data_IF_648842238443
#
_entry.id   IF_648842238443
#
_cell.length_a   1.000
_cell.length_b   1.000
_cell.length_c   1.000
_cell.angle_alpha   90.00
_cell.angle_beta   90.00
_cell.angle_gamma   90.00
#
_symmetry.space_group_name_H-M   'P 1'
#
loop_
_entity.id
_entity.type
_entity.pdbx_description
1 polymer ?
#
# COMPACT_ATOMS: atom_id res chain seq x y z
N UNK A 1 -3.96 -0.90 18.09
CA UNK A 1 -3.95 -1.48 16.88
C UNK A 1 -5.67 -1.73 16.67
N UNK A 2 -5.60 -1.99 15.17
CA UNK A 2 -7.13 -2.25 14.89
C UNK A 2 -7.04 -3.53 13.87
N UNK A 3 -8.26 -4.54 13.63
CA UNK A 3 -8.36 -5.05 12.89
C UNK A 3 -9.43 -4.70 11.72
N UNK A 4 -9.37 -5.30 10.58
CA UNK A 4 -10.44 -4.71 9.60
C UNK A 4 -10.91 -6.13 8.38
N UNK A 5 -11.99 -6.15 8.27
CA UNK A 5 -12.67 -7.50 7.04
C UNK A 5 -13.27 -6.51 6.42
N UNK A 6 -13.29 -6.48 4.78
CA UNK A 6 -13.77 -5.93 3.73
C UNK A 6 -14.31 -6.68 2.81
N UNK A 7 -14.95 -6.18 1.98
CA UNK A 7 -16.02 -6.92 1.01
C UNK A 7 -16.37 -5.89 -0.01
N UNK A 8 -15.99 -5.97 -1.36
CA UNK A 8 -16.91 -5.40 -2.11
C UNK A 8 -16.74 -6.64 -3.66
N UNK A 9 -18.59 -5.52 -3.44
CA UNK A 9 -19.54 -6.66 -4.63
C UNK A 9 -19.89 -5.46 -5.47
N UNK A 10 -19.76 -5.62 -6.47
CA UNK A 10 -20.85 -4.65 -7.76
C UNK A 10 -21.23 -6.12 -9.23
N UNK A 11 -22.55 -5.28 -9.41
CA UNK A 11 -23.59 -6.02 -10.15
C UNK A 11 -23.95 -5.05 -11.09
N UNK A 12 -23.64 -4.76 -12.23
CA UNK A 12 -23.98 -4.48 -13.42
C UNK A 12 -23.40 -4.89 -14.78
N UNK A 13 -22.95 -4.06 -15.66
CA UNK A 13 -22.55 -4.79 -16.89
C UNK A 13 -21.10 -5.45 -16.94
N UNK A 14 -20.67 -5.70 -15.34
CA UNK A 14 -19.64 -5.67 -14.87
C UNK A 14 -19.50 -6.90 -13.48
N UNK A 15 -19.02 -7.66 -13.56
CA UNK A 15 -19.16 -8.54 -12.14
C UNK A 15 -17.26 -8.39 -11.31
N UNK A 16 -17.54 -7.55 -10.38
CA UNK A 16 -16.16 -6.99 -9.71
C UNK A 16 -17.12 -7.51 -8.05
N UNK A 17 -15.60 -8.71 -7.70
CA UNK A 17 -15.90 -8.70 -6.61
C UNK A 17 -14.07 -8.82 -5.86
N UNK A 18 -14.24 -8.71 -4.49
CA UNK A 18 -13.29 -8.91 -3.76
C UNK A 18 -13.52 -9.17 -1.88
N UNK A 19 -12.59 -9.75 -1.74
CA UNK A 19 -12.73 -9.67 -0.14
C UNK A 19 -11.24 -9.71 0.62
N UNK A 20 -10.75 -8.44 1.65
CA UNK A 20 -9.89 -8.37 2.14
C UNK A 20 -9.98 -8.45 3.09
N UNK A 21 -8.47 -8.39 4.28
CA UNK A 21 -8.28 -8.61 5.54
C UNK A 21 -7.61 -7.68 6.18
N UNK A 22 -7.40 -6.79 7.21
CA UNK A 22 -6.32 -6.34 7.58
C UNK A 22 -6.23 -5.89 8.92
N UNK A 23 -4.81 -6.48 9.57
CA UNK A 23 -4.35 -5.81 11.02
C UNK A 23 -3.11 -4.96 10.76
N UNK A 24 -3.74 -4.03 11.36
CA UNK A 24 -2.64 -2.61 11.94
C UNK A 24 -2.52 -2.99 13.30
N UNK A 25 -0.88 -2.42 13.56
CA UNK A 25 -0.80 -2.03 14.94
C UNK A 25 -0.02 -0.36 14.82
N UNK A 26 -0.92 0.27 14.96
CA UNK A 26 -0.28 1.70 15.27
C UNK A 26 0.66 1.79 16.10
N UNK A 27 1.60 2.99 16.20
CA UNK A 27 2.64 2.92 17.02
C UNK A 27 2.05 3.77 18.06
N UNK A 28 3.09 4.49 19.06
CA UNK A 28 2.48 4.94 20.01
C UNK A 28 1.90 6.59 19.78
N UNK A 29 1.39 7.58 20.19
CA UNK A 29 0.59 9.18 20.08
C UNK A 29 1.38 9.73 19.64
N UNK A 30 2.61 9.71 19.62
CA UNK A 30 3.47 10.59 18.81
C UNK A 30 4.10 10.08 17.80
N UNK A 31 3.72 8.77 17.44
CA UNK A 31 4.42 7.70 16.00
C UNK A 31 5.66 7.31 16.66
N UNK A 32 6.01 7.41 18.08
CA UNK A 32 7.48 6.43 17.98
C UNK A 32 7.10 4.80 19.04
N UNK A 33 7.91 4.33 18.35
CA UNK A 33 7.79 2.75 18.64
C UNK A 33 7.46 1.83 17.41
N UNK A 34 6.94 0.47 17.59
CA UNK A 34 6.70 -0.52 16.20
C UNK A 34 5.35 -0.03 15.60
N UNK A 35 5.24 0.04 14.41
CA UNK A 35 3.81 -0.08 13.75
C UNK A 35 3.95 -1.59 13.07
N UNK A 36 3.05 -1.67 12.34
CA UNK A 36 2.79 -3.28 11.38
C UNK A 36 1.38 -3.10 10.93
N UNK A 37 1.36 -3.50 9.32
CA UNK A 37 0.30 -3.47 8.59
C UNK A 37 0.33 -4.82 7.44
N UNK A 38 -0.38 -5.61 8.31
CA UNK A 38 -0.72 -6.75 7.44
C UNK A 38 -2.34 -6.67 6.36
N UNK A 39 -2.00 -6.94 5.03
CA UNK A 39 -3.57 -6.84 4.35
C UNK A 39 -3.78 -8.02 3.58
N UNK A 40 -4.34 -8.94 3.66
CA UNK A 40 -4.70 -10.11 2.54
C UNK A 40 -5.33 -9.84 1.63
N UNK A 41 -5.46 -9.94 0.32
CA UNK A 41 -6.99 -9.79 0.03
C UNK A 41 -7.24 -10.83 -1.74
N UNK A 42 -8.32 -10.77 -1.97
CA UNK A 42 -8.31 -11.67 -3.00
C UNK A 42 -9.58 -11.69 -3.55
N UNK A 43 -9.77 -11.36 -4.61
CA UNK A 43 -10.87 -10.88 -6.25
C UNK A 43 -10.27 -11.04 -7.02
N UNK A 44 -11.82 -10.11 -8.35
CA UNK A 44 -11.99 -10.25 -9.20
C UNK A 44 -11.62 -8.91 -9.36
N UNK A 45 -10.50 -8.06 -9.85
CA UNK A 45 -10.78 -6.52 -10.20
C UNK A 45 -9.56 -6.84 -10.51
N UNK A 46 -9.78 -5.05 -12.11
CA UNK A 46 -8.59 -4.50 -12.44
C UNK A 46 -8.11 -3.62 -11.75
N UNK A 47 -8.97 -3.00 -10.46
CA UNK A 47 -8.35 -2.19 -9.61
C UNK A 47 -7.38 -1.73 -9.06
N UNK A 48 -5.91 -1.27 -9.01
CA UNK A 48 -5.20 -0.97 -7.69
C UNK A 48 -5.47 -1.49 -6.88
N UNK A 49 -4.30 -2.01 -5.43
CA UNK A 49 -4.60 -2.07 -4.05
C UNK A 49 -4.84 -0.72 -3.44
N UNK A 50 -4.76 0.18 -3.66
CA UNK A 50 -5.39 2.03 -3.14
C UNK A 50 -6.94 1.19 -3.12
N UNK A 51 -7.89 0.62 -4.17
CA UNK A 51 -9.15 1.06 -4.06
C UNK A 51 -9.81 0.16 -2.66
N UNK A 52 -9.19 -1.07 -2.70
CA UNK A 52 -10.16 -1.99 -1.18
C UNK A 52 -9.62 -1.27 0.37
N UNK A 53 -8.23 -0.29 0.81
CA UNK A 53 -7.56 0.14 1.61
C UNK A 53 -7.61 1.66 2.04
N UNK A 54 -8.16 2.53 0.89
CA UNK A 54 -7.91 3.92 1.00
C UNK A 54 -8.86 4.26 2.32
N UNK A 55 -8.39 5.06 3.06
CA UNK A 55 -9.22 6.06 3.62
C UNK A 55 -9.03 7.24 3.07
N UNK A 56 -9.93 7.86 2.44
CA UNK A 56 -10.15 8.90 2.07
C UNK A 56 -9.97 9.52 0.75
N UNK A 57 -10.53 9.34 -0.64
CA UNK A 57 -10.22 10.55 -1.38
C UNK A 57 -10.18 9.82 -2.67
N UNK A 58 -11.48 9.86 -4.32
CA UNK A 58 -11.67 10.19 -5.00
C UNK A 58 -11.39 8.72 -5.89
N UNK A 59 -12.82 8.83 -6.59
CA UNK A 59 -12.37 7.42 -7.67
C UNK A 59 -11.88 8.54 -9.33
N UNK A 60 -10.67 8.02 -9.59
CA UNK A 60 -10.18 7.96 -11.03
C UNK A 60 -10.51 6.89 -12.05
N UNK A 61 -12.00 6.88 -12.93
CA UNK A 61 -11.49 6.55 -14.09
C UNK A 61 -11.13 6.69 -15.38
N UNK A 62 -10.45 5.60 -15.76
CA UNK A 62 -10.16 6.07 -17.05
C UNK A 62 -10.65 5.62 -18.24
N UNK A 63 -11.42 6.07 -18.88
CA UNK A 63 -12.51 5.59 -20.37
C UNK A 63 -12.11 5.04 -21.00
N UNK A 64 -10.53 4.97 -21.41
CA UNK A 64 -10.11 4.21 -22.69
C UNK A 64 -9.23 2.49 -22.29
N UNK A 65 -9.66 2.60 -21.60
CA UNK A 65 -9.35 0.84 -20.91
C UNK A 65 -10.98 -0.35 -21.79
N UNK A 66 -10.93 -0.48 -22.88
CA UNK A 66 -11.35 -1.94 -23.55
C UNK A 66 -11.33 -2.52 -22.26
N UNK A 67 -12.55 -3.36 -21.86
CA UNK A 67 -12.03 -4.05 -20.67
C UNK A 67 -13.45 -4.92 -20.97
N UNK A 68 -12.97 -6.62 -21.50
CA UNK A 68 -13.38 -7.43 -22.11
C UNK A 68 -14.27 -8.50 -20.84
N UNK A 69 -15.66 -8.60 -21.16
CA UNK A 69 -16.32 -9.56 -19.77
C UNK A 69 -15.64 -10.43 -20.05
N UNK A 70 -15.61 -10.81 -18.42
CA UNK A 70 -15.69 -12.46 -18.24
C UNK A 70 -13.73 -12.94 -18.19
N UNK A 71 -12.89 -12.04 -18.75
CA UNK A 71 -11.45 -12.70 -18.61
C UNK A 71 -10.67 -12.43 -17.45
N UNK A 72 -11.16 -11.66 -16.52
CA UNK A 72 -10.09 -10.73 -15.74
C UNK A 72 -9.83 -11.61 -14.53
N UNK A 73 -8.57 -12.44 -14.39
CA UNK A 73 -8.27 -13.56 -13.57
C UNK A 73 -8.74 -13.12 -11.61
N UNK A 74 -8.79 -14.23 -11.20
CA UNK A 74 -8.48 -14.01 -9.95
C UNK A 74 -7.47 -13.68 -9.22
N UNK A 75 -6.84 -12.69 -8.39
CA UNK A 75 -5.95 -12.45 -8.07
C UNK A 75 -5.80 -12.39 -6.67
N UNK A 76 -4.86 -13.29 -5.83
CA UNK A 76 -4.50 -13.06 -4.40
C UNK A 76 -3.43 -11.75 -4.54
N UNK A 77 -3.71 -10.87 -3.63
CA UNK A 77 -2.37 -10.01 -2.62
C UNK A 77 -2.36 -9.89 -1.12
N UNK A 78 -1.05 -9.51 -1.63
CA UNK A 78 -0.53 -9.62 -0.01
C UNK A 78 0.37 -7.90 0.19
N UNK A 79 -0.17 -7.58 1.09
CA UNK A 79 0.92 -6.37 1.56
C UNK A 79 0.92 -6.66 3.32
N UNK A 80 2.26 -6.47 3.43
CA UNK A 80 2.91 -5.95 4.92
C UNK A 80 4.05 -5.08 5.38
N UNK A 81 4.03 -4.55 6.01
CA UNK A 81 5.05 -3.10 6.49
C UNK A 81 5.12 -3.58 7.81
N UNK A 82 6.31 -3.39 8.09
CA UNK A 82 6.62 -2.77 9.20
C UNK A 82 7.84 -1.82 9.69
N UNK A 83 7.43 -0.76 10.39
CA UNK A 83 8.03 -0.20 10.45
C UNK A 83 8.37 0.53 12.21
N UNK A 84 9.08 1.40 12.32
CA UNK A 84 9.71 1.89 14.17
C UNK A 84 10.25 3.71 13.73
N UNK A 85 9.04 3.87 14.80
CA UNK A 85 9.59 5.36 15.11
C UNK A 85 9.94 5.74 16.10
N UNK A 86 11.38 6.40 15.85
CA UNK A 86 12.46 7.17 16.72
C UNK A 86 12.05 8.81 16.90
N UNK A 87 11.57 9.22 17.81
CA UNK A 87 11.13 10.31 18.00
C UNK A 87 12.52 10.97 18.50
N UNK A 88 12.78 12.44 18.42
CA UNK A 88 14.03 13.51 19.03
C UNK A 88 13.66 14.94 19.24
N UNK A 89 13.15 15.09 20.28
CA UNK A 89 12.04 16.46 19.99
C UNK A 89 11.13 16.55 19.01
N UNK A 90 11.27 17.48 18.68
CA UNK A 90 9.88 17.17 17.35
C UNK A 90 10.45 16.78 15.83
N UNK A 91 11.41 16.09 16.00
CA UNK A 91 11.97 15.09 14.78
C UNK A 91 10.75 13.68 14.79
N UNK A 92 10.59 12.98 14.18
CA UNK A 92 10.40 11.89 13.96
C UNK A 92 10.83 11.14 12.89
N UNK A 93 11.63 9.94 13.00
CA UNK A 93 12.49 9.25 11.64
C UNK A 93 11.75 7.89 12.06
N UNK A 94 11.34 7.33 11.14
CA UNK A 94 11.00 5.75 10.90
C UNK A 94 11.37 5.22 9.63
N UNK A 95 12.04 4.74 9.98
CA UNK A 95 12.50 3.42 8.79
C UNK A 95 11.77 1.99 9.02
N UNK A 96 11.10 1.82 7.91
CA UNK A 96 10.41 0.61 7.39
C UNK A 96 10.74 -0.27 6.19
N UNK A 97 10.14 -1.48 6.66
CA UNK A 97 10.44 -2.61 4.85
C UNK A 97 9.05 -2.95 5.03
N UNK A 98 9.22 -3.08 3.49
CA UNK A 98 7.69 -3.24 2.73
C UNK A 98 7.77 -4.38 2.25
N UNK A 99 6.67 -5.46 1.99
CA UNK A 99 6.34 -6.67 1.09
C UNK A 99 5.17 -6.58 0.83
N UNK A 100 5.32 -6.56 -0.73
CA UNK A 100 3.77 -6.23 -1.43
C UNK A 100 3.61 -7.61 -2.50
N UNK A 101 3.02 -8.44 -2.46
CA UNK A 101 2.66 -9.97 -3.18
C UNK A 101 1.88 -9.89 -4.25
N UNK A 102 1.86 -10.17 -5.03
CA UNK A 102 0.45 -10.83 -5.88
C UNK A 102 0.81 -12.35 -6.58
N UNK A 103 -0.08 -12.65 -7.48
CA UNK A 103 0.54 -14.12 -8.14
C UNK A 103 1.12 -13.95 -9.24
N UNK A 104 2.14 -13.07 -9.69
CA UNK A 104 2.60 -12.65 -10.82
C UNK A 104 4.05 -12.23 -10.02
N UNK A 105 4.04 -11.70 -9.45
CA UNK A 105 4.95 -10.42 -8.79
C UNK A 105 5.00 -10.17 -7.15
N UNK A 106 6.56 -10.19 -6.67
CA UNK A 106 6.90 -9.38 -5.40
C UNK A 106 7.91 -8.38 -5.66
N UNK A 107 7.33 -7.13 -4.54
CA UNK A 107 7.86 -6.08 -4.62
C UNK A 107 8.38 -6.28 -3.12
N UNK A 108 9.67 -5.71 -2.77
CA UNK A 108 10.21 -5.80 -1.80
C UNK A 108 10.98 -4.67 -1.43
N UNK A 109 10.82 -3.42 -0.37
CA UNK A 109 11.87 -2.47 -0.37
C UNK A 109 12.08 -2.17 1.01
N UNK A 110 12.71 -0.74 1.58
CA UNK A 110 12.89 -0.15 2.79
C UNK A 110 12.98 1.13 2.72
N UNK A 111 12.77 1.75 3.66
CA UNK A 111 12.86 3.60 3.58
C UNK A 111 12.57 3.77 4.68
N UNK A 112 12.66 5.61 5.02
CA UNK A 112 13.00 6.37 5.75
C UNK A 112 11.86 7.67 6.00
N UNK A 113 11.09 7.50 6.60
CA UNK A 113 10.15 9.07 6.67
C UNK A 113 10.79 9.10 7.96
N UNK A 114 10.60 11.04 7.61
CA UNK A 114 11.05 11.78 8.55
C UNK A 114 10.11 12.91 8.60
N UNK A 115 9.80 13.28 9.93
CA UNK A 115 8.51 14.47 10.03
C UNK A 115 9.78 15.25 10.71
N UNK A 116 9.51 16.58 10.75
CA UNK A 116 9.67 17.82 11.73
C UNK A 116 8.29 18.82 11.64
N UNK A 117 8.02 18.89 13.08
CA UNK A 117 6.94 19.77 13.32
C UNK A 117 5.92 19.95 12.54
N UNK A 118 5.55 19.46 11.85
CA UNK A 118 4.58 19.46 10.82
C UNK A 118 4.99 20.31 9.81
N UNK A 119 6.31 20.83 9.31
CA UNK A 119 6.47 21.81 8.50
C UNK A 119 6.88 21.18 7.49
N UNK A 120 7.61 19.86 7.45
CA UNK A 120 8.41 18.71 6.44
C UNK A 120 8.08 17.37 6.87
N UNK A 121 7.41 16.65 5.75
CA UNK A 121 7.46 15.26 5.73
C UNK A 121 8.57 14.83 4.26
N UNK A 122 9.26 13.68 4.52
CA UNK A 122 10.21 13.29 3.58
C UNK A 122 9.80 12.00 3.64
N UNK A 123 9.71 10.91 2.60
CA UNK A 123 9.74 9.68 2.11
C UNK A 123 10.78 9.10 1.60
N UNK A 124 12.22 8.65 1.65
CA UNK A 124 13.23 7.90 0.61
C UNK A 124 13.00 6.55 1.05
N UNK A 125 12.73 5.99 -0.44
CA UNK A 125 12.84 4.75 -0.38
C UNK A 125 13.62 3.93 -1.38
N UNK A 126 14.11 2.75 -1.25
CA UNK A 126 14.33 1.86 -2.51
C UNK A 126 13.86 0.50 -2.30
N UNK A 127 13.27 0.04 -3.31
CA UNK A 127 12.77 -1.43 -3.91
C UNK A 127 12.85 -1.78 -4.92
N UNK A 128 13.03 -3.20 -4.71
CA UNK A 128 13.17 -4.59 -6.25
C UNK A 128 11.78 -4.61 -5.89
N UNK A 129 11.25 -4.95 -7.56
CA UNK A 129 10.38 -5.82 -8.10
C UNK A 129 10.59 -6.79 -9.10
N UNK A 130 10.66 -7.96 -8.65
CA UNK A 130 10.64 -9.29 -9.62
C UNK A 130 9.04 -9.63 -10.28
N UNK A 131 9.11 -9.85 -11.12
CA UNK A 131 8.17 -10.64 -11.79
C UNK A 131 8.48 -11.91 -11.97
N UNK A 132 7.37 -12.57 -12.02
CA UNK A 132 7.77 -14.03 -12.48
C UNK A 132 8.05 -14.48 -14.35
N UNK A 133 7.92 -13.33 -14.86
CA UNK A 133 7.93 -13.22 -16.42
C UNK A 133 9.35 -12.80 -16.35
N UNK A 134 10.10 -13.02 -15.24
CA UNK A 134 11.52 -12.49 -15.13
C UNK A 134 12.31 -11.19 -16.07
N UNK A 135 11.18 -10.12 -15.61
CA UNK A 135 11.41 -8.68 -15.92
C UNK A 135 11.53 -8.22 -14.37
N UNK A 136 12.73 -7.25 -13.67
CA UNK A 136 12.72 -7.29 -12.42
C UNK A 136 13.54 -5.67 -12.86
N UNK A 137 13.49 -4.98 -11.55
CA UNK A 137 13.33 -3.66 -11.71
C UNK A 137 13.50 -3.45 -10.34
N UNK A 138 14.89 -2.26 -10.12
CA UNK A 138 15.19 -1.36 -8.53
C UNK A 138 14.51 0.06 -9.03
N UNK A 139 13.42 0.57 -8.02
CA UNK A 139 12.73 1.67 -7.81
C UNK A 139 13.81 2.60 -6.65
N UNK A 140 14.14 3.85 -6.83
CA UNK A 140 14.26 4.64 -5.95
C UNK A 140 13.00 5.77 -6.25
N UNK A 141 12.69 5.97 -4.52
CA UNK A 141 11.63 7.03 -4.77
C UNK A 141 11.92 8.84 -3.63
N UNK A 142 11.84 9.38 -4.03
CA UNK A 142 11.76 10.34 -2.50
C UNK A 142 10.53 11.22 -3.38
N UNK A 143 9.83 11.34 -2.00
CA UNK A 143 9.07 12.52 -1.96
C UNK A 143 9.03 13.33 -0.76
N UNK A 144 8.47 14.46 -0.34
CA UNK A 144 9.00 15.67 0.03
C UNK A 144 7.71 16.37 -0.02
N UNK A 145 6.97 16.60 1.12
CA UNK A 145 5.79 17.67 1.29
C UNK A 145 6.48 18.68 2.42
N UNK A 146 6.27 19.87 2.32
CA UNK A 146 6.76 20.97 3.07
C UNK A 146 5.75 22.06 2.71
N UNK A 147 5.40 23.04 4.43
CA UNK A 147 4.84 23.94 4.70
C UNK A 147 5.39 25.13 4.65
N UNK A 148 5.30 25.74 3.26
CA UNK A 148 6.01 26.60 2.53
C UNK A 148 5.24 28.14 2.69
#
# INVERSE_FOLDING_TARGET
>A
GSTTARVLLFGGDRSEWGIGGGIVLLPGQEGEGLSLSLQPSFGQSGANKLQLFQEGGGFSYDPTQELAVGTTPLTARFHAEVAYGFRNGTALLTPYTRLDTTDYSTTYGAGIRYQLDNSLDLDLSASRWNSSSGNNDNRLFLQLRSDL
#
